data_IF_586685426796
#
_entry.id   IF_586685426796
#
_cell.length_a   1.000
_cell.length_b   1.000
_cell.length_c   1.000
_cell.angle_alpha   90.00
_cell.angle_beta   90.00
_cell.angle_gamma   90.00
#
_symmetry.space_group_name_H-M   'P 1'
#
loop_
_entity.id
_entity.type
_entity.pdbx_description
1 polymer ?
#
# COMPACT_ATOMS: atom_id res chain seq x y z
N UNK A 1 7.18 51.35 11.32
CA UNK A 1 6.92 49.88 10.43
C UNK A 1 7.35 48.65 11.21
N UNK A 2 6.84 48.41 12.26
CA UNK A 2 7.26 47.00 13.39
C UNK A 2 7.55 46.10 11.76
N UNK A 3 8.99 45.60 11.94
CA UNK A 3 8.92 44.37 10.72
C UNK A 3 9.00 43.33 11.81
N UNK A 4 8.76 42.23 11.43
CA UNK A 4 8.30 41.18 11.92
C UNK A 4 9.02 40.09 12.17
N UNK A 5 10.31 39.54 12.20
CA UNK A 5 11.18 38.72 12.46
C UNK A 5 10.87 37.66 11.32
N UNK A 6 11.61 37.42 10.34
CA UNK A 6 11.20 36.14 9.42
C UNK A 6 11.49 34.82 10.18
N UNK A 7 10.74 33.94 10.27
CA UNK A 7 10.94 32.16 11.21
C UNK A 7 11.80 31.86 10.45
N UNK A 8 13.28 31.66 11.02
CA UNK A 8 14.47 31.19 10.46
C UNK A 8 13.97 29.83 9.64
N UNK A 9 14.67 29.38 8.31
CA UNK A 9 14.21 28.42 7.55
C UNK A 9 14.77 27.43 8.52
N UNK A 10 14.14 26.29 8.74
CA UNK A 10 14.50 24.93 9.84
C UNK A 10 15.54 23.88 8.88
N UNK A 11 16.73 23.91 9.14
CA UNK A 11 17.46 23.31 8.52
C UNK A 11 17.45 21.88 8.67
N UNK A 12 16.60 21.27 7.67
CA UNK A 12 15.66 19.55 7.93
C UNK A 12 17.06 18.72 7.99
N UNK A 13 17.55 18.38 8.55
CA UNK A 13 18.48 17.33 8.94
C UNK A 13 17.78 16.00 8.56
N UNK A 14 18.63 15.23 7.58
CA UNK A 14 18.35 14.10 6.80
C UNK A 14 18.92 12.95 7.73
N UNK A 15 18.67 11.39 7.70
CA UNK A 15 19.08 10.67 8.09
C UNK A 15 18.97 9.24 7.43
N UNK A 16 19.87 8.80 6.81
CA UNK A 16 19.82 7.32 5.61
C UNK A 16 19.43 6.40 6.55
N UNK A 17 18.53 5.57 6.60
CA UNK A 17 18.45 4.10 7.33
C UNK A 17 19.53 2.95 6.25
N UNK A 18 20.04 2.12 7.07
CA UNK A 18 20.38 1.30 6.63
C UNK A 18 19.35 0.31 6.31
N UNK A 19 19.34 -0.16 5.64
CA UNK A 19 18.71 -1.65 4.74
C UNK A 19 19.08 -2.87 6.10
N UNK A 20 19.91 -3.02 6.84
CA UNK A 20 19.67 -3.90 8.02
C UNK A 20 19.15 -3.56 9.38
N UNK A 21 18.70 -2.40 9.31
CA UNK A 21 17.88 -1.75 10.23
C UNK A 21 16.29 -1.81 9.75
N UNK A 22 15.39 -2.42 10.47
CA UNK A 22 13.86 -2.10 10.39
C UNK A 22 13.41 -1.25 10.94
N UNK A 23 12.60 -0.29 9.96
CA UNK A 23 11.62 0.58 11.10
C UNK A 23 10.44 -0.06 11.64
N UNK A 24 10.06 -0.10 12.78
CA UNK A 24 8.62 -0.52 13.52
C UNK A 24 8.25 0.46 13.65
N UNK A 25 6.38 0.69 13.19
CA UNK A 25 5.78 1.68 14.05
C UNK A 25 4.49 0.94 14.42
N UNK A 26 3.44 1.73 15.33
CA UNK A 26 2.05 1.41 15.58
C UNK A 26 1.27 1.50 14.86
N UNK A 27 0.02 0.71 14.97
CA UNK A 27 -0.89 1.53 14.06
C UNK A 27 -0.97 2.60 13.81
N UNK A 28 -1.58 3.39 14.67
CA UNK A 28 -2.07 4.97 14.80
C UNK A 28 -0.88 5.85 13.79
N UNK A 29 0.09 5.55 13.99
CA UNK A 29 1.24 6.15 13.70
C UNK A 29 1.74 5.93 12.21
N UNK A 30 1.10 4.60 11.45
CA UNK A 30 1.05 4.25 10.20
C UNK A 30 -0.09 5.06 9.60
N UNK A 31 -1.02 5.18 10.38
CA UNK A 31 -2.10 6.14 9.70
C UNK A 31 -1.64 7.54 9.31
N UNK A 32 -0.95 7.84 10.28
CA UNK A 32 -0.69 9.58 10.46
C UNK A 32 0.32 9.90 8.90
N UNK A 33 1.16 8.92 9.02
CA UNK A 33 2.25 8.47 7.82
C UNK A 33 2.07 8.53 6.60
N UNK A 34 0.79 7.54 6.50
CA UNK A 34 0.12 7.39 4.86
C UNK A 34 -0.47 8.50 4.74
N UNK A 35 -1.34 9.32 6.03
CA UNK A 35 -2.41 10.49 5.66
C UNK A 35 -1.01 11.59 4.97
N UNK A 36 -0.19 11.62 5.57
CA UNK A 36 0.88 12.55 5.11
C UNK A 36 1.42 12.16 3.73
N UNK A 37 1.74 11.42 3.15
CA UNK A 37 2.54 10.97 2.42
C UNK A 37 2.04 9.61 1.48
N UNK A 38 0.44 10.70 1.06
CA UNK A 38 -0.17 9.61 0.17
C UNK A 38 0.51 9.25 -1.10
N UNK A 39 1.72 9.66 -1.70
CA UNK A 39 2.59 8.88 -3.04
C UNK A 39 3.26 7.85 -2.67
N UNK A 40 3.84 7.94 -1.67
CA UNK A 40 5.03 7.03 -1.03
C UNK A 40 4.09 5.13 -1.28
N UNK A 41 2.97 4.67 -1.23
CA UNK A 41 2.50 3.68 -1.33
C UNK A 41 3.22 3.11 -0.19
N UNK A 42 2.60 3.06 1.37
CA UNK A 42 3.23 3.08 2.37
C UNK A 42 2.24 1.30 2.74
N UNK A 43 3.46 -0.07 3.16
CA UNK A 43 2.88 -0.99 3.48
C UNK A 43 3.49 -0.84 5.53
N UNK A 44 2.59 -1.96 5.75
CA UNK A 44 2.84 -2.28 7.20
C UNK A 44 2.78 -4.11 7.70
N UNK A 45 4.06 -4.33 7.82
CA UNK A 45 3.76 -6.25 8.21
C UNK A 45 2.98 -6.32 9.51
N UNK A 46 2.61 -7.45 9.76
CA UNK A 46 1.98 -7.79 11.51
C UNK A 46 2.50 -7.54 12.32
N UNK A 47 3.93 -7.76 12.42
CA UNK A 47 4.91 -6.89 13.40
C UNK A 47 5.13 -5.68 13.12
N UNK A 48 4.55 -5.11 12.74
CA UNK A 48 4.98 -3.61 12.45
C UNK A 48 5.96 -2.54 11.78
N UNK A 49 6.89 -3.68 10.94
CA UNK A 49 7.54 -3.16 10.54
C UNK A 49 6.97 -1.85 8.86
N UNK A 50 7.29 -1.00 8.89
CA UNK A 50 6.92 -0.02 7.29
C UNK A 50 7.88 -0.52 6.67
N UNK A 51 7.41 -0.56 4.89
CA UNK A 51 7.53 -0.73 4.43
C UNK A 51 7.47 0.18 2.94
N UNK A 52 8.31 0.51 2.24
CA UNK A 52 8.07 1.61 0.96
C UNK A 52 8.13 0.99 -0.22
N UNK A 53 7.26 1.22 -0.97
CA UNK A 53 7.02 0.65 -2.78
C UNK A 53 6.91 1.78 -3.05
N UNK A 54 8.61 1.89 -3.53
CA UNK A 54 8.97 2.67 -4.90
C UNK A 54 7.90 2.20 -6.03
N UNK A 55 8.00 3.34 -7.08
CA UNK A 55 7.57 3.43 -8.37
C UNK A 55 8.11 2.53 -8.76
N UNK A 56 7.10 1.63 -9.77
CA UNK A 56 7.66 0.24 -10.41
C UNK A 56 8.39 0.93 -12.29
N UNK A 57 9.20 0.43 -12.48
CA UNK A 57 10.00 0.35 -13.81
C UNK A 57 8.77 -0.11 -14.68
N UNK A 58 9.09 0.79 -16.35
CA UNK A 58 8.41 0.47 -17.10
C UNK A 58 8.06 -0.78 -17.44
N UNK A 59 8.76 -2.13 -17.34
CA UNK A 59 8.64 -3.83 -17.92
C UNK A 59 7.57 -4.00 -16.75
N UNK A 60 7.74 -3.54 -14.92
CA UNK A 60 6.93 -4.29 -14.36
C UNK A 60 5.99 -3.50 -14.44
N UNK A 61 5.54 -2.37 -14.66
CA UNK A 61 4.32 -1.51 -15.47
C UNK A 61 3.58 -2.71 -15.99
N UNK A 62 3.98 -2.79 -17.36
CA UNK A 62 3.63 -4.02 -18.39
C UNK A 62 3.05 -4.59 -17.84
N UNK A 63 3.78 -5.64 -17.14
CA UNK A 63 3.49 -7.06 -16.57
C UNK A 63 2.26 -6.83 -15.79
N UNK A 64 2.62 -5.74 -14.49
CA UNK A 64 1.68 -5.56 -13.82
C UNK A 64 -0.33 -5.26 -14.47
N UNK A 65 0.25 -3.93 -15.65
CA UNK A 65 -0.81 -4.22 -16.77
C UNK A 65 -1.66 -5.30 -16.78
N UNK A 66 -1.20 -6.37 -17.67
CA UNK A 66 -1.63 -7.70 -18.26
C UNK A 66 -2.09 -8.29 -17.03
N UNK A 67 -1.67 -8.06 -15.68
CA UNK A 67 -2.23 -8.82 -15.17
C UNK A 67 -3.46 -8.53 -14.49
N UNK A 68 -3.44 -7.11 -13.98
CA UNK A 68 -4.47 -6.69 -13.83
C UNK A 68 -5.68 -6.72 -14.92
N UNK A 69 -5.24 -6.63 -16.45
CA UNK A 69 -6.49 -6.99 -17.11
C UNK A 69 -6.63 -8.38 -17.29
N UNK A 70 -6.26 -9.49 -17.22
CA UNK A 70 -7.03 -10.50 -16.81
C UNK A 70 -7.75 -10.99 -15.83
N UNK A 71 -7.05 -10.63 -14.62
CA UNK A 71 -7.87 -10.77 -13.48
C UNK A 71 -9.18 -10.05 -13.07
N UNK A 72 -9.64 -8.51 -14.15
CA UNK A 72 -10.42 -7.69 -14.28
C UNK A 72 -11.81 -8.35 -14.87
N UNK A 73 -11.17 -8.99 -16.19
CA UNK A 73 -12.32 -9.34 -17.26
C UNK A 73 -12.46 -11.03 -16.51
N UNK A 74 -12.01 -11.77 -15.49
CA UNK A 74 -12.32 -12.92 -14.93
C UNK A 74 -13.11 -12.17 -14.16
N UNK A 75 -13.18 -11.14 -13.04
CA UNK A 75 -13.53 -10.75 -12.09
C UNK A 75 -15.17 -10.62 -12.52
N UNK A 76 -15.06 -10.10 -13.52
CA UNK A 76 -16.59 -9.17 -14.18
C UNK A 76 -17.20 -10.26 -14.89
N UNK A 77 -16.33 -11.56 -15.41
CA UNK A 77 -17.22 -12.29 -15.67
C UNK A 77 -17.66 -13.40 -14.61
N UNK A 78 -16.82 -13.91 -13.81
CA UNK A 78 -17.11 -14.75 -12.90
C UNK A 78 -18.47 -13.95 -11.11
N UNK A 79 -18.63 -12.80 -11.43
CA UNK A 79 -19.32 -11.70 -10.39
C UNK A 79 -19.33 -12.27 -8.86
N UNK A 80 -18.69 -12.60 -8.80
CA UNK A 80 -18.54 -13.40 -7.25
C UNK A 80 -17.47 -12.24 -6.82
N UNK A 81 -17.17 -11.39 -6.47
CA UNK A 81 -16.20 -10.69 -6.45
C UNK A 81 -16.01 -8.82 -7.16
N UNK A 82 -14.99 -8.48 -6.42
CA UNK A 82 -14.40 -7.35 -7.05
C UNK A 82 -12.52 -7.43 -6.89
N UNK A 83 -11.94 -6.86 -8.18
CA UNK A 83 -10.69 -6.92 -8.68
C UNK A 83 -10.02 -5.60 -8.23
N UNK A 84 -9.06 -5.56 -7.49
CA UNK A 84 -8.18 -4.06 -7.51
C UNK A 84 -6.72 -4.30 -8.12
N UNK A 85 -6.25 -3.19 -8.58
CA UNK A 85 -4.84 -2.81 -9.01
C UNK A 85 -4.01 -2.86 -7.23
N UNK A 86 -2.52 -2.54 -8.50
CA UNK A 86 -1.56 -2.23 -7.26
C UNK A 86 -1.29 -1.27 -6.07
N UNK A 87 -2.13 -0.48 -5.93
CA UNK A 87 -2.42 0.78 -5.21
C UNK A 87 -3.44 0.37 -4.31
N UNK A 88 -3.79 -0.04 -4.10
CA UNK A 88 -4.88 -0.45 -2.80
C UNK A 88 -4.70 -0.92 -1.71
N UNK A 89 -4.60 -0.52 -0.99
CA UNK A 89 -4.51 -1.02 0.65
C UNK A 89 -5.04 -1.97 1.20
N UNK A 90 -4.83 -3.08 1.77
CA UNK A 90 -5.36 -4.29 2.27
C UNK A 90 -5.40 -4.14 4.25
N UNK A 91 -5.98 -3.84 4.76
CA UNK A 91 -6.21 -4.41 6.05
C UNK A 91 -6.31 -5.90 6.73
N UNK A 92 -4.99 -6.48 6.84
CA UNK A 92 -5.56 -7.85 6.81
C UNK A 92 -5.96 -8.20 8.51
N UNK A 93 -6.60 -9.76 8.54
CA UNK A 93 -6.85 -10.31 10.08
C UNK A 93 -5.49 -10.22 10.93
N UNK A 94 -4.61 -10.38 10.41
CA UNK A 94 -3.18 -10.77 11.46
C UNK A 94 -2.57 -8.89 11.57
N UNK A 95 -3.20 -8.25 10.98
CA UNK A 95 -3.18 -6.74 11.66
C UNK A 95 -1.86 -5.70 10.70
N UNK A 96 -1.42 -6.81 9.33
CA UNK A 96 -1.43 -6.06 8.28
C UNK A 96 -1.66 -5.12 7.23
N UNK A 97 -1.16 -3.89 7.18
CA UNK A 97 -1.57 -3.42 6.15
C UNK A 97 -0.30 -3.38 4.46
N UNK A 98 -1.30 -4.18 4.08
CA UNK A 98 -0.93 -4.89 2.67
C UNK A 98 -1.48 -3.74 1.34
N UNK A 99 -0.44 -3.55 0.00
CA UNK A 99 -0.81 -3.84 -0.87
C UNK A 99 -0.04 -4.39 -2.11
N UNK A 100 -1.06 -5.28 -2.61
CA UNK A 100 -0.12 -6.31 -4.00
C UNK A 100 -0.59 -5.95 -4.95
N UNK A 101 0.35 -6.43 -5.55
CA UNK A 101 0.23 -5.83 -7.33
C UNK A 101 -1.43 -6.51 -7.84
N UNK A 102 -1.90 -7.25 -7.94
CA UNK A 102 -3.09 -7.82 -8.12
C UNK A 102 -3.89 -8.09 -7.13
N UNK A 103 -5.34 -7.84 -7.10
CA UNK A 103 -5.97 -8.25 -5.33
C UNK A 103 -7.30 -8.98 -5.81
N UNK A 104 -8.10 -9.79 -5.68
CA UNK A 104 -9.43 -9.73 -5.46
C UNK A 104 -9.84 -10.75 -4.52
N UNK A 105 -11.05 -9.93 -4.07
CA UNK A 105 -12.40 -9.82 -2.78
C UNK A 105 -13.54 -10.32 -3.33
N UNK A 106 -13.80 -11.32 -3.02
CA UNK A 106 -15.35 -11.62 -2.73
C UNK A 106 -16.69 -10.75 -2.44
N UNK A 107 -17.96 -10.44 -3.12
CA UNK A 107 -18.79 -9.44 -2.74
C UNK A 107 -19.23 -9.88 -1.21
N UNK A 108 -19.64 -11.09 -1.26
CA UNK A 108 -20.60 -11.85 -0.23
C UNK A 108 -20.29 -11.32 1.32
N UNK A 109 -18.51 -11.12 1.46
CA UNK A 109 -18.06 -10.56 2.56
C UNK A 109 -17.65 -9.32 2.45
N UNK A 110 -17.59 -9.02 1.34
CA UNK A 110 -17.21 -7.45 0.99
C UNK A 110 -18.43 -6.45 1.27
N UNK A 111 -19.18 -6.60 0.81
CA UNK A 111 -20.62 -6.03 0.59
C UNK A 111 -21.41 -5.51 2.15
N UNK A 112 -21.13 -7.15 2.78
CA UNK A 112 -21.76 -6.77 4.31
C UNK A 112 -21.02 -5.92 5.26
N UNK A 113 -19.49 -6.78 5.01
CA UNK A 113 -18.49 -6.11 5.79
C UNK A 113 -18.89 -4.00 5.98
N UNK A 114 -18.29 -3.93 4.45
CA UNK A 114 -18.41 -2.71 4.48
C UNK A 114 -19.67 -1.56 4.55
N UNK A 115 -20.92 -2.11 4.94
CA UNK A 115 -22.16 -1.80 5.49
C UNK A 115 -22.35 -1.75 6.66
N UNK A 116 -21.25 -2.52 7.36
CA UNK A 116 -21.46 -2.40 9.04
C UNK A 116 -20.20 -2.04 9.32
N UNK A 117 -19.33 -1.01 8.73
CA UNK A 117 -18.22 -0.57 8.78
C UNK A 117 -16.96 -1.71 9.47
N UNK A 118 -17.43 -2.53 8.91
CA UNK A 118 -15.88 -3.39 9.33
C UNK A 118 -14.84 -3.94 8.19
N UNK A 119 -13.46 -4.30 8.56
CA UNK A 119 -12.50 -4.47 7.53
C UNK A 119 -13.01 -6.04 6.73
N UNK A 120 -12.91 -6.17 5.47
CA UNK A 120 -13.56 -7.26 4.64
C UNK A 120 -12.70 -8.18 5.61
N UNK A 121 -12.92 -9.55 6.21
CA UNK A 121 -12.67 -11.09 5.73
C UNK A 121 -11.98 -11.45 4.28
N UNK A 122 -10.94 -10.94 3.90
CA UNK A 122 -10.30 -11.33 2.19
C UNK A 122 -9.76 -12.72 1.89
N UNK A 123 -10.80 -13.51 1.01
CA UNK A 123 -10.32 -14.58 0.25
C UNK A 123 -8.96 -14.22 -0.56
N UNK A 124 -7.96 -13.66 -0.75
CA UNK A 124 -6.67 -12.91 -0.96
C UNK A 124 -5.96 -13.76 -2.25
N UNK A 125 -6.11 -13.99 -3.45
CA UNK A 125 -4.82 -13.85 -4.38
C UNK A 125 -3.75 -13.01 -4.45
N UNK A 126 -2.77 -13.18 -3.56
CA UNK A 126 -1.62 -12.12 -3.91
C UNK A 126 -1.19 -12.58 -5.08
N UNK A 127 -0.70 -11.74 -5.84
CA UNK A 127 0.43 -11.40 -6.73
C UNK A 127 1.64 -10.59 -6.28
N UNK A 128 2.45 -10.75 -5.58
CA UNK A 128 3.43 -9.42 -5.71
C UNK A 128 4.68 -10.44 -6.15
N UNK A 129 4.86 -9.76 -7.04
CA UNK A 129 6.34 -9.48 -8.16
C UNK A 129 7.52 -8.96 -7.21
N UNK A 130 7.82 -9.54 -6.57
CA UNK A 130 9.26 -9.05 -5.97
C UNK A 130 10.00 -9.45 -7.50
N UNK A 131 10.46 -7.67 -7.14
CA UNK A 131 11.21 -7.17 -8.22
C UNK A 131 12.19 -6.20 -7.20
N UNK A 132 13.12 -7.26 -6.31
CA UNK A 132 14.59 -6.29 -5.91
C UNK A 132 15.26 -6.79 -7.22
N UNK A 133 15.18 -6.13 -8.33
CA UNK A 133 17.28 -5.90 -8.98
C UNK A 133 16.68 -5.05 -10.56
N UNK A 134 17.51 -3.85 -9.94
CA UNK A 134 18.46 -3.23 -10.36
C UNK A 134 18.85 -1.70 -10.15
N UNK A 135 20.28 -0.88 -9.96
CA UNK A 135 20.15 -0.06 -9.27
C UNK A 135 20.17 0.88 -10.87
N UNK A 136 19.59 1.94 -11.28
CA UNK A 136 19.82 3.13 -11.91
C UNK A 136 21.25 3.85 -12.45
#
# INVERSE_FOLDING_TARGET
>A
MVQIPAIPETDNLQIELPRSIGLSITLEQFVELEAANRDLRLERTAKGELIVNPPTGWETGNRNGRINQQLFNWADVDGTGIAFDSSTGFRLPNGAIRSPDASWVSQKPFLMQSLMGETPRVHLIFVKTSLIKHPI
#
